data_IF_899296618555
#
_entry.id   IF_899296618555
#
_cell.length_a   1.000
_cell.length_b   1.000
_cell.length_c   1.000
_cell.angle_alpha   90.00
_cell.angle_beta   90.00
_cell.angle_gamma   90.00
#
_symmetry.space_group_name_H-M   'P 1'
#
loop_
_entity.id
_entity.type
_entity.pdbx_description
1 polymer ?
#
# COMPACT_ATOMS: atom_id res chain seq x y z
N UNK A 1 -37.10 20.51 -18.76
CA UNK A 1 -36.67 19.38 -17.89
C UNK A 1 -35.29 19.69 -18.59
N UNK A 2 -34.50 20.13 -17.88
CA UNK A 2 -32.96 20.00 -18.58
C UNK A 2 -32.59 19.15 -17.92
N UNK A 3 -32.13 17.96 -18.26
CA UNK A 3 -31.46 16.88 -17.91
C UNK A 3 -29.78 17.23 -17.40
N UNK A 4 -29.29 17.62 -16.30
CA UNK A 4 -28.06 17.61 -15.74
C UNK A 4 -27.37 16.63 -16.26
N UNK A 5 -26.13 17.09 -17.28
CA UNK A 5 -25.22 16.49 -17.60
C UNK A 5 -24.05 15.87 -16.52
N UNK A 6 -24.34 14.11 -16.45
CA UNK A 6 -23.40 13.82 -15.29
C UNK A 6 -22.16 13.91 -15.78
N UNK A 7 -21.49 14.97 -14.76
CA UNK A 7 -19.93 15.13 -15.12
C UNK A 7 -19.49 14.02 -15.25
N UNK A 8 -18.30 14.06 -16.52
CA UNK A 8 -17.19 13.08 -16.84
C UNK A 8 -16.47 12.02 -15.51
N UNK A 9 -17.06 10.97 -15.54
CA UNK A 9 -16.07 10.54 -14.18
C UNK A 9 -14.64 10.27 -14.42
N UNK A 10 -14.25 11.16 -14.30
CA UNK A 10 -12.47 10.69 -14.34
C UNK A 10 -11.97 9.68 -13.81
N UNK A 11 -11.71 8.77 -14.88
CA UNK A 11 -10.89 7.71 -15.10
C UNK A 11 -9.68 7.99 -14.53
N UNK A 12 -9.06 7.44 -13.42
CA UNK A 12 -7.35 7.53 -12.90
C UNK A 12 -7.13 6.44 -13.27
N UNK A 13 -5.97 6.36 -14.06
CA UNK A 13 -4.92 5.35 -14.64
C UNK A 13 -3.71 5.49 -13.71
N UNK A 14 -3.22 4.34 -13.25
CA UNK A 14 -2.23 4.60 -11.92
C UNK A 14 -1.47 2.80 -12.60
N UNK A 15 -0.08 2.58 -12.44
CA UNK A 15 0.58 1.81 -12.19
C UNK A 15 0.62 1.56 -10.52
N UNK A 16 0.37 -0.08 -10.45
CA UNK A 16 0.00 -0.36 -8.74
C UNK A 16 0.05 -1.48 -8.48
N UNK A 17 -0.11 -1.83 -6.90
CA UNK A 17 -0.42 -3.26 -6.77
C UNK A 17 -1.98 -2.81 -6.11
N UNK A 18 -2.81 -4.56 -6.72
CA UNK A 18 -3.68 -4.60 -6.03
C UNK A 18 -3.36 -6.00 -4.81
N UNK A 19 -3.58 -5.57 -3.86
CA UNK A 19 -3.31 -7.03 -2.34
C UNK A 19 -4.57 -6.87 -1.71
N UNK A 20 -5.44 -8.26 -1.04
CA UNK A 20 -5.80 -7.82 -0.29
C UNK A 20 -4.73 -7.73 1.21
N UNK A 21 -5.06 -6.67 2.19
CA UNK A 21 -3.85 -6.74 3.34
C UNK A 21 -5.37 -6.08 4.20
N UNK A 22 -5.26 -6.73 5.84
CA UNK A 22 -5.85 -5.77 6.48
C UNK A 22 -7.89 -5.66 6.69
N UNK A 23 -8.05 -7.29 6.20
CA UNK A 23 -9.29 -7.19 5.63
C UNK A 23 -9.95 -6.70 5.05
N UNK A 24 -9.39 -6.29 3.44
CA UNK A 24 -9.68 -5.12 2.62
C UNK A 24 -8.96 -5.28 1.50
N UNK A 25 -9.87 -5.25 0.28
CA UNK A 25 -8.65 -5.10 -0.78
C UNK A 25 -8.32 -3.72 -0.79
N UNK A 26 -7.32 -3.20 -1.71
CA UNK A 26 -6.56 -1.95 -1.80
C UNK A 26 -5.63 -2.22 -2.91
N UNK A 27 -5.91 -0.88 -3.76
CA UNK A 27 -4.68 -0.59 -4.96
C UNK A 27 -3.57 0.64 -4.06
N UNK A 28 -2.44 -0.10 -4.37
CA UNK A 28 -1.58 0.95 -3.83
C UNK A 28 -0.92 1.32 -5.29
N UNK A 29 -0.67 2.21 -5.44
CA UNK A 29 -0.32 3.23 -6.46
C UNK A 29 1.43 3.54 -6.32
N UNK A 30 2.00 3.57 -7.58
CA UNK A 30 3.43 3.79 -7.42
C UNK A 30 3.69 4.45 -9.22
N UNK A 31 4.56 5.60 -8.58
CA UNK A 31 4.68 6.95 -9.61
C UNK A 31 5.05 5.66 -10.85
N UNK A 32 6.13 5.09 -10.54
CA UNK A 32 6.98 4.25 -11.71
C UNK A 32 7.17 2.60 -11.12
N UNK A 33 8.17 1.89 -11.96
CA UNK A 33 8.67 1.25 -11.20
C UNK A 33 9.87 1.13 -10.61
N UNK A 34 10.02 0.09 -9.46
CA UNK A 34 11.12 0.51 -8.11
C UNK A 34 11.11 1.60 -6.97
N UNK A 35 10.16 2.74 -8.12
CA UNK A 35 9.43 3.82 -6.63
C UNK A 35 9.12 3.63 -5.75
N UNK A 36 9.01 4.79 -4.62
CA UNK A 36 7.96 4.67 -3.45
C UNK A 36 7.04 5.01 -3.69
N UNK A 37 6.00 3.76 -3.40
CA UNK A 37 4.70 4.15 -3.29
C UNK A 37 3.55 5.32 -2.72
N UNK A 38 3.04 5.94 -3.67
CA UNK A 38 2.34 7.21 -3.28
C UNK A 38 1.18 7.61 -2.50
N UNK A 39 0.19 6.59 -3.29
CA UNK A 39 -0.92 6.34 -2.74
C UNK A 39 -1.15 5.07 -2.25
N UNK A 40 -2.21 4.42 -1.06
CA UNK A 40 -3.13 3.74 -0.96
C UNK A 40 -4.50 4.02 -0.71
N UNK A 41 -5.61 3.18 -1.97
CA UNK A 41 -6.42 3.22 -2.27
C UNK A 41 -7.46 2.06 -1.59
N UNK A 42 -8.39 2.22 -0.81
CA UNK A 42 -9.58 1.11 -0.10
C UNK A 42 -10.18 0.85 -1.21
N UNK A 43 -10.30 -0.43 -1.65
CA UNK A 43 -10.94 -0.95 -3.14
C UNK A 43 -12.61 -1.59 -2.18
N UNK A 44 -13.50 -1.07 -2.90
CA UNK A 44 -14.97 -1.66 -2.75
C UNK A 44 -14.51 -2.99 -2.55
N UNK A 45 -14.09 -3.78 -3.02
CA UNK A 45 -13.87 -5.21 -3.38
C UNK A 45 -14.86 -5.57 -4.54
N UNK A 46 -15.49 -4.29 -5.69
CA UNK A 46 -16.34 -5.02 -6.60
C UNK A 46 -15.34 -4.23 -8.09
N UNK A 47 -15.73 -4.85 -9.19
CA UNK A 47 -15.44 -4.70 -10.66
C UNK A 47 -16.75 -3.61 -10.88
N UNK A 48 -16.56 -2.67 -12.12
CA UNK A 48 -17.65 -1.76 -12.60
C UNK A 48 -18.00 -3.05 -13.86
N UNK A 49 -19.22 -2.44 -14.27
CA UNK A 49 -19.88 -3.36 -15.23
C UNK A 49 -19.39 -3.66 -16.35
N UNK A 50 -18.82 -2.66 -16.99
CA UNK A 50 -18.20 -3.01 -18.40
C UNK A 50 -16.91 -3.95 -17.79
N UNK A 51 -16.18 -3.97 -16.15
CA UNK A 51 -14.92 -4.55 -16.47
C UNK A 51 -15.22 -6.13 -16.03
N UNK A 52 -16.60 -6.05 -15.95
CA UNK A 52 -17.58 -7.53 -15.37
C UNK A 52 -17.66 -8.11 -16.81
N UNK A 53 -18.68 -7.14 -17.67
CA UNK A 53 -18.67 -7.97 -19.10
C UNK A 53 -17.37 -8.46 -19.72
N UNK A 54 -16.25 -7.50 -19.70
CA UNK A 54 -15.27 -7.88 -20.00
C UNK A 54 -14.31 -9.39 -19.49
N UNK A 55 -14.52 -9.37 -18.16
CA UNK A 55 -13.96 -10.47 -17.39
C UNK A 55 -14.70 -11.60 -17.63
N UNK A 56 -16.18 -11.77 -18.45
CA UNK A 56 -16.70 -12.29 -18.33
C UNK A 56 -16.46 -13.51 -19.96
N UNK A 57 -16.43 -11.86 -20.80
CA UNK A 57 -16.23 -12.96 -21.85
C UNK A 57 -14.94 -13.29 -22.45
N UNK A 58 -13.95 -12.92 -21.45
CA UNK A 58 -12.51 -13.02 -21.89
C UNK A 58 -12.24 -14.70 -20.66
N UNK A 59 -13.21 -14.98 -20.26
CA UNK A 59 -12.79 -16.40 -19.12
C UNK A 59 -14.15 -17.49 -19.88
N UNK A 60 -14.59 -16.50 -20.56
CA UNK A 60 -16.44 -16.88 -21.00
C UNK A 60 -16.84 -18.11 -20.26
N UNK A 61 -17.16 -17.22 -18.91
CA UNK A 61 -17.85 -17.76 -18.10
C UNK A 61 -18.39 -16.26 -17.29
N UNK A 62 -20.21 -16.46 -17.63
CA UNK A 62 -21.07 -15.75 -17.81
C UNK A 62 -21.62 -15.67 -16.11
N UNK A 63 -21.47 -16.68 -15.52
CA UNK A 63 -21.61 -16.38 -13.88
C UNK A 63 -20.52 -15.78 -13.10
N UNK A 64 -19.33 -15.29 -13.62
CA UNK A 64 -18.26 -15.34 -12.94
C UNK A 64 -18.86 -13.94 -11.58
N UNK A 65 -17.98 -13.71 -10.88
CA UNK A 65 -18.55 -12.54 -9.82
C UNK A 65 -17.87 -11.34 -10.10
N UNK A 66 -18.56 -10.64 -9.73
CA UNK A 66 -17.97 -9.11 -10.22
C UNK A 66 -17.52 -8.12 -9.29
N UNK A 67 -16.28 -9.33 -8.82
CA UNK A 67 -15.55 -9.08 -7.34
C UNK A 67 -14.06 -8.93 -8.21
N UNK A 68 -13.04 -8.56 -7.40
CA UNK A 68 -11.62 -8.14 -7.66
C UNK A 68 -10.92 -9.51 -7.39
N UNK A 69 -11.29 -10.21 -6.70
CA UNK A 69 -10.35 -11.86 -6.22
C UNK A 69 -10.80 -12.62 -7.41
N UNK A 70 -12.01 -12.34 -8.35
CA UNK A 70 -11.86 -12.68 -9.76
C UNK A 70 -11.22 -12.10 -10.63
N UNK A 71 -10.35 -11.17 -11.04
CA UNK A 71 -9.59 -10.59 -11.86
C UNK A 71 -7.95 -11.92 -11.59
N UNK A 72 -8.10 -12.27 -10.53
CA UNK A 72 -6.98 -13.06 -10.13
C UNK A 72 -6.86 -14.18 -8.94
N UNK A 73 -7.89 -15.50 -9.32
CA UNK A 73 -8.27 -16.28 -8.72
C UNK A 73 -7.15 -16.60 -7.44
N UNK A 74 -5.84 -16.92 -8.32
CA UNK A 74 -5.04 -17.56 -7.66
C UNK A 74 -3.98 -17.02 -6.77
N UNK A 75 -4.23 -15.64 -6.71
CA UNK A 75 -3.25 -15.03 -5.90
C UNK A 75 -4.27 -13.69 -4.95
N UNK A 76 -3.73 -13.42 -4.05
CA UNK A 76 -3.95 -12.12 -3.09
C UNK A 76 -3.38 -11.09 -3.32
N UNK A 77 -2.55 -11.20 -3.54
CA UNK A 77 -1.99 -9.99 -4.48
C UNK A 77 -0.69 -9.84 -5.79
N UNK A 78 -1.44 -8.96 -6.87
CA UNK A 78 -0.62 -8.77 -8.12
C UNK A 78 -0.20 -7.51 -8.63
N UNK A 79 0.41 -6.71 -8.95
CA UNK A 79 1.15 -5.54 -9.88
C UNK A 79 0.24 -5.63 -11.33
N UNK A 80 0.47 -4.59 -11.42
CA UNK A 80 -0.56 -4.02 -12.91
C UNK A 80 -0.75 -2.92 -13.05
N UNK A 81 -1.26 -2.73 -14.23
CA UNK A 81 -2.08 -1.56 -14.47
C UNK A 81 -3.51 -1.40 -14.24
N UNK A 82 -3.70 0.05 -13.69
CA UNK A 82 -5.34 -0.11 -13.33
C UNK A 82 -5.93 1.00 -13.49
N UNK A 83 -7.15 0.76 -13.56
CA UNK A 83 -8.02 2.45 -13.66
C UNK A 83 -9.05 2.20 -12.60
N UNK A 84 -9.68 3.10 -11.35
CA UNK A 84 -10.59 3.08 -11.31
C UNK A 84 -11.68 4.16 -11.32
N UNK A 85 -12.40 4.23 -10.46
CA UNK A 85 -13.66 4.76 -10.31
C UNK A 85 -14.43 5.03 -8.73
N UNK A 86 -14.78 5.65 -8.52
CA UNK A 86 -14.97 6.18 -7.01
C UNK A 86 -16.69 5.05 -7.24
N UNK A 87 -16.90 4.35 -5.83
CA UNK A 87 -18.00 4.03 -5.53
C UNK A 87 -19.18 4.51 -5.39
N UNK A 88 -20.36 3.93 -5.98
CA UNK A 88 -21.34 4.79 -6.13
C UNK A 88 -22.14 4.72 -4.22
N UNK A 89 -22.21 5.30 -3.46
CA UNK A 89 -22.32 5.35 -2.13
C UNK A 89 -21.36 5.33 -1.46
N UNK A 90 -20.52 5.15 -1.25
CA UNK A 90 -18.96 4.65 -1.07
C UNK A 90 -18.11 5.64 -0.62
N UNK A 91 -18.30 6.33 0.86
CA UNK A 91 -17.26 7.38 1.26
C UNK A 91 -16.19 6.42 0.98
N UNK A 92 -14.74 7.37 0.04
CA UNK A 92 -13.41 6.95 -0.11
C UNK A 92 -12.94 5.55 -0.15
N UNK A 93 -14.67 4.88 -1.37
CA UNK A 93 -13.93 3.22 -2.18
C UNK A 93 -13.78 3.52 -3.28
N UNK A 94 -13.15 2.72 -4.09
CA UNK A 94 -12.94 2.64 -5.29
C UNK A 94 -13.38 1.03 -5.91
N UNK A 95 -13.70 1.57 -7.08
CA UNK A 95 -14.19 0.61 -8.12
C UNK A 95 -13.11 -0.05 -9.18
N UNK A 96 -12.81 -1.33 -9.29
CA UNK A 96 -11.86 -1.60 -10.52
C UNK A 96 -12.53 -1.22 -11.76
N UNK A 97 -11.97 -0.54 -12.92
CA UNK A 97 -12.86 0.22 -14.18
C UNK A 97 -11.78 -0.75 -15.20
N UNK A 98 -10.09 -1.12 -15.08
CA UNK A 98 -9.87 -1.60 -16.03
C UNK A 98 -8.49 -2.74 -14.97
N UNK A 99 -8.30 -3.78 -16.27
CA UNK A 99 -7.37 -4.01 -15.84
C UNK A 99 -6.29 -4.84 -17.24
N UNK A 100 -5.10 -3.73 -17.61
CA UNK A 100 -4.93 -4.28 -18.95
C UNK A 100 -3.95 -5.72 -18.54
N UNK A 101 -3.34 -5.35 -17.66
CA UNK A 101 -2.04 -6.22 -17.43
C UNK A 101 -1.88 -6.73 -16.10
N UNK A 102 -1.36 -8.11 -15.45
CA UNK A 102 -0.95 -8.55 -14.48
C UNK A 102 -0.12 -9.08 -14.38
N UNK A 103 1.25 -8.92 -13.23
CA UNK A 103 1.93 -9.60 -13.09
C UNK A 103 2.32 -9.87 -11.48
N UNK A 104 3.20 -10.68 -10.71
CA UNK A 104 3.77 -10.98 -9.50
C UNK A 104 4.80 -9.50 -9.46
N UNK A 105 4.18 -9.48 -8.05
CA UNK A 105 4.83 -7.99 -7.42
C UNK A 105 6.23 -8.27 -6.99
N UNK A 106 7.57 -7.79 -6.82
CA UNK A 106 8.66 -7.91 -5.89
C UNK A 106 8.05 -7.86 -4.74
N UNK A 107 9.28 -8.29 -4.40
CA UNK A 107 9.11 -8.46 -2.94
C UNK A 107 9.04 -7.15 -1.95
N UNK A 108 9.91 -6.30 -2.21
CA UNK A 108 10.41 -5.15 -2.00
C UNK A 108 8.93 -4.31 -2.03
N UNK A 109 8.99 -3.96 -3.61
CA UNK A 109 7.53 -3.43 -3.66
C UNK A 109 6.10 -3.89 -2.84
N UNK A 110 5.74 -5.09 -2.80
CA UNK A 110 4.87 -6.14 -2.09
C UNK A 110 4.99 -5.07 -0.54
N UNK A 111 6.43 -5.33 0.21
CA UNK A 111 6.40 -4.76 1.53
C UNK A 111 6.14 -2.82 1.46
N UNK A 112 6.70 -2.68 0.34
CA UNK A 112 6.14 -1.08 0.41
C UNK A 112 5.43 -0.57 0.73
N UNK A 113 3.79 -1.59 -0.21
CA UNK A 113 2.36 -1.41 -0.53
C UNK A 113 2.21 -1.64 0.87
N UNK A 114 2.75 -2.55 1.60
CA UNK A 114 1.82 -2.88 3.00
C UNK A 114 2.00 -1.53 4.23
N UNK A 115 3.44 -1.42 4.07
CA UNK A 115 3.73 -0.41 4.63
C UNK A 115 2.88 1.15 4.64
N UNK A 116 2.12 1.30 3.23
CA UNK A 116 1.69 2.33 2.55
C UNK A 116 -0.04 2.30 3.01
N UNK A 117 -0.47 0.77 3.00
CA UNK A 117 -1.70 0.63 3.55
C UNK A 117 -1.90 0.87 5.02
N UNK A 118 -0.98 0.36 5.76
CA UNK A 118 -0.34 0.44 7.32
C UNK A 118 -0.46 2.23 7.71
N UNK A 119 0.49 2.87 7.01
CA UNK A 119 0.77 4.45 7.27
C UNK A 119 -0.89 5.02 6.86
N UNK A 120 -1.57 4.68 6.07
CA UNK A 120 -3.02 5.37 5.61
C UNK A 120 -4.28 5.13 6.61
N UNK A 121 -3.71 3.90 7.10
CA UNK A 121 -5.01 3.34 8.14
C UNK A 121 -4.71 4.11 9.51
N UNK A 122 -3.12 4.30 9.65
CA UNK A 122 -2.58 4.59 11.16
C UNK A 122 -1.37 6.36 10.94
N UNK A 123 -2.08 7.23 10.71
CA UNK A 123 -1.34 8.42 10.53
C UNK A 123 0.29 7.85 11.32
N UNK A 124 1.08 8.41 10.72
CA UNK A 124 2.82 8.54 11.38
C UNK A 124 2.19 9.92 12.37
N UNK A 125 2.74 9.67 13.56
CA UNK A 125 2.22 10.77 14.96
C UNK A 125 3.00 11.95 14.84
N UNK A 126 3.18 13.10 15.46
CA UNK A 126 3.43 13.92 15.53
C UNK A 126 5.26 13.59 16.10
N UNK A 127 6.34 14.35 15.35
CA UNK A 127 6.91 13.91 16.01
C UNK A 127 8.31 12.90 15.54
N UNK A 128 7.31 11.95 14.34
CA UNK A 128 8.12 11.20 13.58
C UNK A 128 8.07 11.87 11.90
N UNK A 129 8.77 11.13 11.38
CA UNK A 129 8.73 11.67 9.59
C UNK A 129 8.79 9.99 9.19
N UNK A 130 7.84 10.41 8.37
CA UNK A 130 7.23 9.02 7.22
C UNK A 130 8.37 8.22 6.26
N UNK A 131 8.59 7.14 6.24
CA UNK A 131 9.77 6.83 5.47
C UNK A 131 9.38 6.61 4.01
N UNK A 132 7.95 7.37 4.14
CA UNK A 132 7.94 7.80 2.31
C UNK A 132 7.77 9.13 1.75
N UNK A 133 7.79 10.06 3.00
CA UNK A 133 8.66 11.77 2.90
C UNK A 133 10.15 11.62 3.02
N UNK A 134 10.47 11.15 4.19
CA UNK A 134 11.73 10.98 4.13
C UNK A 134 12.53 10.15 4.47
N UNK A 135 13.48 9.23 4.33
CA UNK A 135 14.21 8.39 4.99
C UNK A 135 15.89 8.75 6.02
N UNK A 136 16.41 8.71 6.96
CA UNK A 136 17.41 8.58 7.84
C UNK A 136 17.99 8.54 6.98
N UNK A 137 19.78 9.58 7.28
CA UNK A 137 21.10 9.38 6.78
C UNK A 137 21.63 7.83 7.28
N UNK A 138 22.11 7.66 6.29
CA UNK A 138 22.53 6.04 6.56
C UNK A 138 23.55 5.65 7.32
N UNK A 139 23.29 4.95 8.10
CA UNK A 139 23.81 3.72 9.18
C UNK A 139 23.55 4.63 11.03
N UNK A 140 23.22 6.07 10.39
CA UNK A 140 22.70 6.46 11.50
C UNK A 140 21.16 5.47 12.24
N UNK A 141 21.87 5.40 14.20
CA UNK A 141 20.43 5.12 15.18
C UNK A 141 19.86 6.04 15.12
N UNK A 142 18.45 5.67 14.87
CA UNK A 142 17.07 6.68 14.76
C UNK A 142 15.98 5.70 16.16
N UNK A 143 15.27 6.38 16.65
CA UNK A 143 14.04 5.74 16.92
C UNK A 143 12.69 5.28 15.67
N UNK A 144 12.01 4.28 15.78
CA UNK A 144 11.73 3.63 14.49
C UNK A 144 10.24 3.49 14.63
N UNK A 145 9.16 3.65 14.45
CA UNK A 145 8.18 2.80 14.38
C UNK A 145 7.60 1.88 13.45
N UNK A 146 6.91 1.19 14.03
CA UNK A 146 6.44 0.21 12.83
C UNK A 146 4.56 -0.37 13.33
N UNK A 147 3.55 -0.64 12.67
CA UNK A 147 2.37 -0.83 13.28
C UNK A 147 2.74 -2.10 14.32
N UNK A 148 2.07 -1.77 15.89
CA UNK A 148 1.88 -3.04 16.49
C UNK A 148 1.20 -4.60 16.09
N UNK A 149 2.08 -5.60 15.88
CA UNK A 149 1.03 -6.81 16.66
C UNK A 149 0.11 -7.03 17.44
N UNK A 150 0.20 -6.44 18.47
CA UNK A 150 -0.24 -6.25 19.83
C UNK A 150 -1.54 -5.65 19.75
N UNK A 151 -2.96 -6.16 20.99
CA UNK A 151 -3.77 -5.22 20.76
C UNK A 151 -3.54 -3.61 21.71
N UNK A 152 -3.01 -4.02 22.43
CA UNK A 152 -2.46 -2.80 23.59
C UNK A 152 -1.77 -1.58 22.81
N UNK A 153 -1.22 -1.65 21.89
CA UNK A 153 -0.81 -0.49 21.84
C UNK A 153 -0.86 -0.32 20.01
N UNK A 154 -0.58 0.66 19.23
CA UNK A 154 -1.28 0.92 17.62
C UNK A 154 0.68 0.52 17.25
N UNK A 155 1.80 1.68 17.94
CA UNK A 155 2.75 1.23 17.23
C UNK A 155 3.62 0.37 18.64
N UNK A 156 4.72 -0.30 17.72
CA UNK A 156 5.85 -0.47 18.34
C UNK A 156 7.41 0.31 18.34
N UNK A 157 8.04 0.53 18.93
CA UNK A 157 9.13 1.60 19.45
C UNK A 157 10.10 0.59 19.11
N UNK A 158 11.16 1.02 18.26
CA UNK A 158 12.42 0.23 18.40
C UNK A 158 13.86 1.47 17.82
N UNK A 159 14.76 0.89 18.41
CA UNK A 159 16.20 1.41 18.02
C UNK A 159 16.22 0.69 16.67
N UNK A 160 16.60 1.29 15.08
CA UNK A 160 16.79 1.01 13.90
C UNK A 160 18.47 2.03 13.55
N UNK A 161 18.75 0.97 12.21
CA UNK A 161 19.30 1.98 11.59
C UNK A 161 19.09 1.68 9.98
N UNK A 162 19.37 2.85 8.83
CA UNK A 162 18.71 2.51 7.28
C UNK A 162 19.77 2.55 6.98
N UNK A 163 20.34 0.89 6.29
CA UNK A 163 21.46 0.44 5.64
C UNK A 163 21.71 0.76 4.06
N UNK A 164 20.90 1.38 3.10
CA UNK A 164 20.50 1.04 1.79
C UNK A 164 21.46 0.45 1.09
N UNK A 165 22.87 0.84 1.07
CA UNK A 165 23.98 0.69 0.41
C UNK A 165 24.00 -0.96 0.35
N UNK A 166 24.25 -1.72 2.18
CA UNK A 166 24.38 -2.95 2.20
C UNK A 166 23.46 -3.78 1.77
N UNK A 167 22.29 -3.65 1.64
CA UNK A 167 20.93 -4.45 1.87
C UNK A 167 19.97 -3.48 1.07
N UNK A 168 19.81 -3.21 -0.31
CA UNK A 168 19.17 -2.59 -1.00
C UNK A 168 17.44 -2.96 -0.91
N UNK A 169 17.52 -4.15 -0.55
CA UNK A 169 15.96 -4.71 -0.83
C UNK A 169 15.09 -5.17 0.60
N UNK A 170 15.88 -4.72 1.27
CA UNK A 170 15.49 -4.93 3.00
C UNK A 170 16.53 -3.82 4.01
N UNK A 171 16.33 -2.65 4.05
CA UNK A 171 17.38 -1.75 4.40
C UNK A 171 17.35 -1.40 5.76
N UNK A 172 16.83 -1.81 6.01
CA UNK A 172 15.90 -1.81 7.86
C UNK A 172 16.90 -2.36 8.74
N UNK A 173 17.13 -2.52 10.01
CA UNK A 173 18.45 -3.23 10.64
C UNK A 173 17.76 -2.49 12.26
N UNK A 174 17.64 -3.22 13.20
CA UNK A 174 17.71 -3.40 14.47
C UNK A 174 19.14 -3.15 14.78
N UNK A 175 19.49 -2.46 16.55
CA UNK A 175 20.70 -2.31 16.59
C UNK A 175 21.45 -3.49 16.92
N UNK A 176 21.25 -4.73 17.11
CA UNK A 176 21.38 -6.25 16.80
C UNK A 176 22.12 -6.22 15.56
N UNK A 177 21.53 -5.63 14.30
CA UNK A 177 21.67 -6.05 13.21
C UNK A 177 21.39 -6.53 12.43
N UNK A 178 20.03 -7.56 13.18
CA UNK A 178 19.26 -8.06 12.52
C UNK A 178 17.98 -7.43 11.36
N UNK A 179 17.30 -8.30 10.43
CA UNK A 179 16.23 -7.49 9.70
C UNK A 179 15.00 -7.28 10.27
N UNK A 180 14.22 -5.51 10.55
CA UNK A 180 13.30 -5.34 11.31
C UNK A 180 12.22 -6.19 10.89
N UNK A 181 12.20 -6.29 9.83
CA UNK A 181 11.02 -7.60 8.88
C UNK A 181 10.75 -9.14 9.39
N UNK A 182 11.89 -9.52 10.03
CA UNK A 182 12.52 -10.73 10.41
C UNK A 182 11.25 -11.03 12.02
N UNK A 183 11.37 -9.58 12.67
CA UNK A 183 10.28 -9.96 14.14
C UNK A 183 8.60 -9.26 13.81
N UNK A 184 8.70 -7.90 12.49
CA UNK A 184 7.01 -7.80 12.35
C UNK A 184 6.79 -7.05 11.03
N UNK A 185 6.33 -5.83 11.30
CA UNK A 185 5.83 -5.16 10.35
C UNK A 185 7.47 -4.48 9.79
N UNK A 186 7.00 -3.84 8.75
CA UNK A 186 7.95 -2.71 8.61
C UNK A 186 7.83 -1.53 8.77
N UNK A 187 9.67 -1.16 8.92
CA UNK A 187 8.79 0.73 9.33
C UNK A 187 8.19 1.84 8.60
N UNK A 188 7.12 2.23 9.52
CA UNK A 188 6.22 3.58 8.72
C UNK A 188 6.67 4.95 9.35
N UNK A 189 7.30 4.87 9.99
CA UNK A 189 8.28 6.17 10.95
C UNK A 189 9.34 6.55 11.17
N UNK A 190 10.29 7.68 11.38
CA UNK A 190 11.64 7.56 12.43
C UNK A 190 11.51 9.28 12.54
N UNK A 191 12.36 9.35 13.81
CA UNK A 191 12.95 10.48 14.49
C UNK A 191 14.35 10.25 14.98
N UNK A 192 15.04 11.19 15.02
CA UNK A 192 16.50 11.40 15.23
C UNK A 192 16.67 11.27 16.76
N UNK A 193 17.41 10.05 17.01
CA UNK A 193 17.53 9.47 18.23
C UNK A 193 17.95 10.64 19.54
N UNK A 194 18.84 11.44 18.90
CA UNK A 194 19.48 12.68 19.15
C UNK A 194 18.35 13.83 20.02
N UNK A 195 17.39 13.58 19.58
CA UNK A 195 16.08 14.37 19.59
C UNK A 195 15.40 13.59 20.46
N UNK A 196 15.43 12.79 21.11
CA UNK A 196 14.93 12.36 22.71
C UNK A 196 15.65 11.91 23.63
N UNK A 197 16.72 12.46 23.79
CA UNK A 197 17.37 12.16 24.79
C UNK A 197 18.10 13.25 25.29
N UNK A 198 17.40 14.31 25.01
CA UNK A 198 18.14 15.93 25.30
C UNK A 198 17.21 15.75 26.49
N UNK A 199 18.03 15.83 27.74
CA UNK A 199 18.08 16.97 29.14
C UNK A 199 16.52 18.10 28.65
N UNK A 200 15.65 17.94 29.14
CA UNK A 200 14.66 18.85 29.44
C UNK A 200 14.82 19.82 30.48
#
# INVERSE_FOLDING_TARGET
>A
MIQAASAPCVVAHSYGIIMHHRLAWWLVEFPELDAAPVRARKLSGKLTAGMTDWLRAETGDPGLAADVAALNPESRCWSGEFSTVPTMGGADLFDIDAHPWGSEPGELETRLARTMIDATLRPVPSGFVSVFTALPPENQPVLAIRLSGYTCATFDLLTARHMPTYRPRSPWRDISGDAVSDSGSDIIGWCAAADWIRPT
#
